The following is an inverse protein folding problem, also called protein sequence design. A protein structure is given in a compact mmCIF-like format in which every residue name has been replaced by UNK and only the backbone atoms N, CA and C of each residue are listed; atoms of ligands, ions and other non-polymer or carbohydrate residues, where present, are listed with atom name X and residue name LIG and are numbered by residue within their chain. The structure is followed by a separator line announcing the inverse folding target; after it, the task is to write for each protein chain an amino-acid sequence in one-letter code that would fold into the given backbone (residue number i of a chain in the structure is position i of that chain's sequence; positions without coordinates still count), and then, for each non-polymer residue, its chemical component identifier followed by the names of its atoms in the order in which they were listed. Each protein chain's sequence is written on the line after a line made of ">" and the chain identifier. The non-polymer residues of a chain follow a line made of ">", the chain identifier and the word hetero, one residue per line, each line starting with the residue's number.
data_IF_257963663422
#
_entry.id   IF_257963663422
#
_cell.length_a   1.000
_cell.length_b   1.000
_cell.length_c   1.000
_cell.angle_alpha   90.00
_cell.angle_beta   90.00
_cell.angle_gamma   90.00
#
_symmetry.space_group_name_H-M   'P 1'
#
loop_
_entity.id
_entity.type
_entity.pdbx_description
1 polymer ?
#
# COMPACT_ATOMS: atom_id res chain seq x y z
N UNK A 1 12.40 16.44 -21.30
CA UNK A 1 12.09 15.79 -22.09
C UNK A 1 13.02 15.04 -22.91
N UNK A 2 13.70 13.86 -22.44
CA UNK A 2 14.45 13.20 -23.22
C UNK A 2 14.18 11.65 -23.47
N UNK A 3 13.60 11.69 -24.86
CA UNK A 3 13.76 9.92 -25.08
C UNK A 3 14.72 9.77 -26.08
N UNK A 4 15.09 8.52 -25.35
CA UNK A 4 16.54 8.10 -26.36
C UNK A 4 16.79 8.30 -27.20
N UNK A 5 17.69 9.00 -27.81
CA UNK A 5 17.91 9.77 -28.96
C UNK A 5 18.31 8.37 -30.00
N UNK A 6 17.96 8.12 -31.33
CA UNK A 6 18.17 6.97 -32.45
C UNK A 6 19.49 7.29 -32.57
N UNK A 7 20.26 6.34 -32.71
CA UNK A 7 22.20 6.21 -33.35
C UNK A 7 22.42 6.79 -33.95
N UNK A 8 21.32 7.27 -35.24
CA UNK A 8 21.46 8.15 -36.55
C UNK A 8 21.14 9.60 -36.01
N UNK A 9 20.28 10.15 -34.93
CA UNK A 9 20.45 10.84 -34.53
C UNK A 9 21.62 11.61 -34.02
N UNK A 10 22.16 10.66 -32.85
CA UNK A 10 23.48 11.05 -32.02
C UNK A 10 24.47 11.40 -33.31
N UNK A 11 24.74 10.49 -34.11
CA UNK A 11 25.58 10.67 -35.25
C UNK A 11 25.41 12.11 -36.18
N UNK A 12 24.17 13.36 -36.11
CA UNK A 12 24.02 14.26 -36.92
C UNK A 12 24.73 15.42 -36.74
N UNK A 13 25.42 15.48 -35.17
CA UNK A 13 25.44 16.63 -34.50
C UNK A 13 26.78 16.70 -33.81
N UNK A 14 27.56 15.59 -33.97
CA UNK A 14 29.47 15.44 -33.39
C UNK A 14 30.63 15.28 -33.71
N UNK A 15 31.21 15.90 -33.87
CA UNK A 15 33.08 15.40 -34.10
C UNK A 15 33.32 14.19 -33.30
N UNK A 16 32.57 13.44 -32.48
CA UNK A 16 32.93 12.54 -31.91
C UNK A 16 33.30 11.44 -32.80
N UNK A 17 34.47 10.28 -32.63
CA UNK A 17 34.51 8.99 -33.22
C UNK A 17 32.70 8.43 -32.82
N UNK A 18 33.34 7.02 -33.99
CA UNK A 18 31.83 6.44 -33.73
C UNK A 18 31.81 5.31 -32.76
N UNK A 19 33.01 5.46 -32.03
CA UNK A 19 33.28 4.33 -30.60
C UNK A 19 32.81 5.45 -29.60
N UNK A 20 32.59 6.60 -29.46
CA UNK A 20 32.06 7.41 -28.50
C UNK A 20 30.44 7.48 -28.91
N UNK A 21 29.90 7.56 -29.70
CA UNK A 21 28.70 7.90 -29.78
C UNK A 21 28.37 6.54 -29.78
N UNK A 22 28.70 5.49 -29.94
CA UNK A 22 28.32 4.11 -29.40
C UNK A 22 28.25 3.76 -27.50
N UNK A 23 29.41 4.70 -27.62
CA UNK A 23 29.74 4.43 -25.60
C UNK A 23 28.09 5.17 -25.15
N UNK A 24 27.91 6.10 -26.27
CA UNK A 24 27.15 7.19 -25.70
C UNK A 24 25.53 6.74 -25.52
N UNK A 25 25.35 6.39 -26.89
CA UNK A 25 24.29 5.42 -26.95
C UNK A 25 24.11 4.18 -26.30
N UNK A 26 24.73 3.32 -25.85
CA UNK A 26 24.52 2.46 -25.52
C UNK A 26 24.37 2.95 -23.64
N UNK A 27 24.84 4.08 -23.60
CA UNK A 27 24.60 4.55 -21.64
C UNK A 27 23.56 5.30 -21.78
N UNK A 28 22.75 5.36 -22.61
CA UNK A 28 21.20 6.00 -22.83
C UNK A 28 20.20 4.63 -22.69
N UNK A 29 20.53 3.48 -23.53
CA UNK A 29 19.73 2.36 -23.39
C UNK A 29 19.75 1.92 -22.10
N UNK A 30 20.69 1.75 -21.70
CA UNK A 30 21.04 0.83 -19.82
C UNK A 30 20.11 2.12 -19.13
N UNK A 31 20.46 3.29 -19.00
CA UNK A 31 19.47 4.21 -18.67
C UNK A 31 17.82 4.15 -18.29
N UNK A 32 17.94 3.67 -19.51
CA UNK A 32 16.02 3.53 -20.35
C UNK A 32 15.83 2.65 -19.55
N UNK A 33 16.63 1.41 -19.75
CA UNK A 33 16.13 -0.53 -18.91
C UNK A 33 15.82 0.16 -17.91
N UNK A 34 16.88 1.10 -16.92
CA UNK A 34 16.84 1.12 -15.70
C UNK A 34 15.74 1.65 -15.29
N UNK A 35 15.19 2.73 -15.85
CA UNK A 35 13.79 3.61 -15.73
C UNK A 35 13.11 2.89 -16.13
N UNK A 36 12.57 2.21 -16.90
CA UNK A 36 11.64 1.03 -16.98
C UNK A 36 11.68 0.16 -15.83
N UNK A 37 12.94 -0.39 -15.42
CA UNK A 37 13.25 -1.72 -14.17
C UNK A 37 11.99 -0.96 -13.17
N UNK A 38 12.57 0.16 -12.99
CA UNK A 38 12.40 0.87 -11.80
C UNK A 38 10.53 1.47 -12.10
N UNK A 39 9.84 1.98 -13.02
CA UNK A 39 8.66 2.30 -13.18
C UNK A 39 8.15 0.77 -12.65
N UNK A 40 8.09 -0.37 -13.38
CA UNK A 40 7.75 -1.73 -13.39
C UNK A 40 7.52 -2.47 -11.60
N UNK A 41 8.48 -1.68 -10.92
CA UNK A 41 8.89 -2.28 -9.72
C UNK A 41 7.42 -1.43 -8.84
N UNK A 42 7.97 -0.07 -9.09
CA UNK A 42 7.13 1.32 -8.31
C UNK A 42 5.57 0.54 -8.63
N UNK A 43 5.09 0.00 -9.79
CA UNK A 43 3.73 -0.29 -9.70
C UNK A 43 3.41 -1.42 -9.30
N UNK A 44 4.26 -2.21 -9.21
CA UNK A 44 4.00 -3.87 -8.69
C UNK A 44 3.80 -3.31 -7.12
N UNK A 45 4.63 -2.75 -6.57
CA UNK A 45 4.46 -1.98 -4.88
C UNK A 45 3.05 -1.52 -4.66
N UNK A 46 2.92 -0.84 -5.50
CA UNK A 46 1.39 0.27 -5.09
C UNK A 46 0.40 -0.44 -5.40
N UNK A 47 0.55 -1.63 -6.79
CA UNK A 47 -0.54 -2.59 -6.46
C UNK A 47 -1.08 -3.61 -4.86
N UNK A 48 0.65 -3.55 -4.44
CA UNK A 48 0.53 -4.55 -3.08
C UNK A 48 0.12 -3.91 -2.50
N UNK A 49 0.86 -2.58 -1.97
CA UNK A 49 0.05 -2.11 -1.15
C UNK A 49 -1.96 -1.76 -1.42
N UNK A 50 -2.39 -1.23 -2.33
CA UNK A 50 -3.30 -1.28 -2.65
C UNK A 50 -4.23 -2.49 -2.14
N UNK A 51 -3.94 -3.81 -2.47
CA UNK A 51 -4.53 -5.36 -1.88
C UNK A 51 -4.63 -5.05 -0.95
N UNK A 52 -3.11 -4.69 -0.24
CA UNK A 52 -3.12 -4.57 1.29
C UNK A 52 -4.17 -3.95 1.72
N UNK A 53 -3.94 -2.71 1.46
CA UNK A 53 -5.36 -1.62 2.04
C UNK A 53 -6.85 -2.34 2.16
N UNK A 54 -6.95 -2.90 0.74
CA UNK A 54 -8.49 -3.82 0.36
C UNK A 54 -8.68 -4.80 1.56
N UNK A 55 -7.63 -5.14 1.73
CA UNK A 55 -7.63 -6.52 2.85
C UNK A 55 -7.93 -6.49 4.40
N UNK A 56 -7.29 -5.37 4.58
CA UNK A 56 -7.47 -4.45 5.90
C UNK A 56 -8.51 -3.66 5.86
N UNK A 57 -9.37 -3.30 5.15
CA UNK A 57 -11.24 -3.02 5.11
C UNK A 57 -11.78 -4.30 5.42
N UNK A 58 -11.74 -5.12 4.72
CA UNK A 58 -12.69 -6.75 4.76
C UNK A 58 -12.37 -7.02 6.17
N UNK A 59 -10.98 -7.15 6.41
CA UNK A 59 -10.65 -7.17 8.26
C UNK A 59 -11.27 -6.67 9.23
N UNK A 60 -11.48 -4.73 8.95
CA UNK A 60 -12.13 -4.25 9.57
C UNK A 60 -13.90 -4.41 10.15
N UNK A 61 -14.18 -4.71 8.69
CA UNK A 61 -16.06 -5.06 8.31
C UNK A 61 -16.30 -6.10 9.11
N UNK A 62 -15.18 -7.13 9.39
CA UNK A 62 -15.54 -8.57 10.26
C UNK A 62 -15.56 -8.28 11.67
N UNK A 63 -14.02 -7.10 12.06
CA UNK A 63 -14.04 -7.50 13.37
C UNK A 63 -14.96 -6.05 14.13
N UNK A 64 -15.64 -5.09 13.73
CA UNK A 64 -16.71 -4.84 13.63
C UNK A 64 -18.41 -5.40 13.85
N UNK A 65 -18.30 -6.41 13.13
CA UNK A 65 -19.50 -7.20 13.09
C UNK A 65 -19.44 -8.23 14.54
N UNK A 66 -18.43 -8.49 14.51
CA UNK A 66 -17.95 -9.36 15.93
C UNK A 66 -17.83 -7.96 17.30
N UNK A 67 -17.34 -6.91 16.69
CA UNK A 67 -17.68 -6.15 18.14
C UNK A 67 -19.21 -5.47 18.09
N UNK A 68 -19.85 -5.59 17.78
CA UNK A 68 -21.41 -4.97 17.65
C UNK A 68 -22.07 -6.31 18.26
N UNK A 69 -21.76 -7.28 17.47
CA UNK A 69 -22.51 -8.40 18.03
C UNK A 69 -22.10 -9.06 19.20
N UNK A 70 -21.14 -8.53 20.20
CA UNK A 70 -21.19 -8.72 21.51
C UNK A 70 -20.92 -7.95 22.12
N UNK A 71 -21.20 -6.47 21.68
CA UNK A 71 -21.75 -5.28 22.53
C UNK A 71 -23.35 -5.52 23.01
N UNK A 72 -24.02 -6.27 21.59
CA UNK A 72 -25.67 -6.71 21.71
C UNK A 72 -25.54 -7.88 22.64
N UNK A 73 -25.07 -8.80 22.98
CA UNK A 73 -24.78 -9.58 24.17
C UNK A 73 -24.84 -9.22 25.37
N UNK A 74 -23.78 -8.60 25.91
CA UNK A 74 -23.26 -7.16 27.13
C UNK A 74 -24.60 -6.63 27.72
N UNK A 75 -25.20 -5.89 26.36
CA UNK A 75 -26.43 -5.14 26.70
C UNK A 75 -27.47 -6.04 27.15
N UNK A 76 -27.93 -7.14 26.10
CA UNK A 76 -28.87 -8.15 26.87
C UNK A 76 -28.55 -8.62 28.25
N UNK A 77 -27.36 -9.06 28.65
CA UNK A 77 -26.83 -10.15 29.93
C UNK A 77 -27.03 -8.83 31.24
N UNK A 78 -26.92 -7.41 30.69
CA UNK A 78 -27.33 -6.20 31.62
C UNK A 78 -28.29 -6.11 32.36
N UNK A 79 -29.66 -6.90 31.60
CA UNK A 79 -30.75 -6.58 31.67
C UNK A 79 -31.42 -7.82 32.79
N UNK A 80 -30.50 -8.87 33.20
CA UNK A 80 -30.76 -9.79 34.01
C UNK A 80 -30.28 -9.96 35.00
N UNK A 81 -30.99 -9.98 36.08
CA UNK A 81 -30.91 -9.98 37.49
C UNK A 81 -29.40 -10.46 37.65
N UNK A 82 -28.36 -9.57 38.43
CA UNK A 82 -27.13 -10.04 39.08
C UNK A 82 -26.83 -11.02 39.79
N UNK A 83 -25.93 -12.27 39.17
CA UNK A 83 -25.87 -13.16 40.06
C UNK A 83 -23.92 -13.17 39.90
N UNK A 84 -23.16 -13.66 40.38
CA UNK A 84 -21.84 -13.69 40.20
C UNK A 84 -21.47 -14.31 39.39
N UNK A 85 -21.94 -15.19 39.04
CA UNK A 85 -21.57 -15.92 37.16
C UNK A 85 -21.64 -14.96 35.94
N UNK A 86 -22.90 -14.52 36.37
CA UNK A 86 -23.35 -12.99 35.30
C UNK A 86 -22.35 -11.82 35.24
N UNK A 87 -21.79 -11.68 36.55
CA UNK A 87 -20.53 -10.48 36.68
C UNK A 87 -19.61 -11.15 36.16
N UNK A 88 -19.19 -12.32 36.20
CA UNK A 88 -17.94 -12.66 35.93
C UNK A 88 -17.74 -13.13 34.14
N UNK A 89 -19.05 -13.71 33.46
CA UNK A 89 -19.37 -13.20 32.22
C UNK A 89 -19.18 -12.22 31.49
N UNK A 90 -20.15 -11.27 31.91
CA UNK A 90 -19.79 -10.11 31.62
C UNK A 90 -18.52 -9.28 31.88
N UNK A 91 -17.36 -9.28 32.43
CA UNK A 91 -16.25 -9.15 32.68
C UNK A 91 -15.59 -9.65 31.49
N UNK A 92 -15.28 -10.93 31.57
CA UNK A 92 -15.02 -11.68 30.11
C UNK A 92 -15.33 -11.29 28.66
N UNK A 93 -16.77 -10.41 28.56
CA UNK A 93 -17.02 -9.63 27.17
C UNK A 93 -16.99 -8.54 26.87
N UNK A 94 -16.26 -7.63 28.13
CA UNK A 94 -15.88 -6.78 28.34
C UNK A 94 -14.72 -6.30 27.90
N UNK A 95 -13.78 -7.07 28.24
CA UNK A 95 -12.51 -7.29 27.66
C UNK A 95 -12.57 -7.88 26.32
N UNK A 96 -12.63 -8.96 25.95
CA UNK A 96 -12.83 -9.63 24.80
C UNK A 96 -13.68 -8.13 23.67
N UNK A 97 -14.78 -7.11 23.67
CA UNK A 97 -14.62 -6.10 23.14
C UNK A 97 -13.83 -5.57 23.29
N UNK A 98 -13.05 -4.97 24.29
CA UNK A 98 -12.16 -4.28 24.14
C UNK A 98 -10.52 -4.38 23.74
N UNK A 99 -10.93 -5.45 22.78
CA UNK A 99 -9.23 -5.95 22.42
C UNK A 99 -9.79 -5.76 20.69
N UNK A 100 -10.96 -5.96 20.49
CA UNK A 100 -11.77 -5.84 19.10
C UNK A 100 -11.68 -4.49 19.02
N UNK A 101 -11.57 -3.29 19.87
CA UNK A 101 -11.58 -2.10 19.62
C UNK A 101 -10.20 -1.74 19.41
N UNK A 102 -9.24 -2.01 19.94
CA UNK A 102 -7.81 -2.22 19.66
C UNK A 102 -7.39 -3.19 18.59
N UNK A 103 -8.06 -4.04 18.16
CA UNK A 103 -8.11 -4.75 16.39
C UNK A 103 -8.42 -3.26 15.55
N UNK A 104 -9.60 -3.25 15.93
CA UNK A 104 -10.01 -2.14 14.66
C UNK A 104 -9.57 -0.42 14.40
N UNK A 105 -8.79 -0.36 15.46
CA UNK A 105 -8.22 0.70 15.58
C UNK A 105 -6.68 0.70 14.73
N UNK A 106 -5.72 -1.10 15.18
CA UNK A 106 -4.68 -1.23 14.50
C UNK A 106 -4.89 -1.61 12.65
N UNK A 107 -5.86 -1.62 12.49
CA UNK A 107 -6.35 -2.24 11.29
C UNK A 107 -6.68 -0.42 10.52
N UNK A 108 -7.08 0.57 10.91
CA UNK A 108 -7.09 1.58 10.58
C UNK A 108 -5.77 1.96 10.08
N UNK A 109 -5.25 2.20 11.15
CA UNK A 109 -3.99 2.66 10.93
C UNK A 109 -2.87 1.66 10.00
N UNK A 110 -2.89 0.47 9.77
CA UNK A 110 -2.38 -0.53 8.96
C UNK A 110 -3.28 0.35 7.41
N UNK A 111 -4.05 0.14 7.21
CA UNK A 111 -5.06 0.61 5.63
C UNK A 111 -4.56 1.78 5.64
N UNK A 112 -4.31 2.74 6.92
CA UNK A 112 -4.40 4.01 6.14
C UNK A 112 -2.73 4.38 5.71
N UNK A 113 -1.92 3.37 6.49
CA UNK A 113 -0.33 3.14 6.00
C UNK A 113 -0.06 2.60 4.85
N UNK A 114 -1.19 2.20 4.32
CA UNK A 114 -0.94 1.15 2.83
C UNK A 114 -1.03 2.02 1.90
N UNK A 115 -2.22 3.19 2.20
CA UNK A 115 -2.55 3.68 0.93
C UNK A 115 -1.78 4.93 0.91
N UNK A 116 -1.17 5.27 1.77
CA UNK A 116 0.13 6.08 2.37
C UNK A 116 1.32 5.51 0.64
N UNK A 117 1.61 4.69 1.19
CA UNK A 117 2.34 3.93 0.54
C UNK A 117 2.21 3.53 -0.86
N UNK A 118 0.90 3.46 -1.55
CA UNK A 118 0.66 3.04 -2.56
C UNK A 118 0.44 4.60 -3.80
N UNK A 119 0.19 5.57 -2.31
CA UNK A 119 0.24 7.07 -3.20
C UNK A 119 1.81 7.41 -3.35
N UNK A 120 2.81 7.11 -2.60
CA UNK A 120 3.82 7.30 -2.83
C UNK A 120 4.91 6.66 -4.08
N UNK A 121 4.46 5.34 -3.96
CA UNK A 121 4.98 4.71 -5.57
C UNK A 121 4.28 5.15 -6.52
N UNK A 122 2.86 5.29 -6.38
CA UNK A 122 2.26 5.53 -7.46
C UNK A 122 2.91 7.37 -8.28
N UNK A 123 3.19 8.19 -7.27
CA UNK A 123 3.58 9.34 -7.21
C UNK A 123 5.37 9.15 -8.20
N UNK A 124 6.08 8.34 -7.85
CA UNK A 124 7.69 8.02 -8.38
C UNK A 124 7.00 7.51 -9.57
N UNK A 125 6.35 6.36 -9.50
CA UNK A 125 6.20 6.08 -11.15
C UNK A 125 5.61 7.19 -12.30
N UNK A 126 4.88 7.90 -12.11
CA UNK A 126 4.65 9.29 -12.54
C UNK A 126 5.59 10.17 -12.86
N UNK A 127 6.40 10.22 -11.71
CA UNK A 127 7.75 10.90 -12.41
C UNK A 127 8.55 10.38 -13.51
N UNK A 128 8.92 8.90 -13.23
CA UNK A 128 9.82 8.61 -13.91
C UNK A 128 9.16 8.48 -15.32
N UNK A 129 8.04 8.59 -15.81
CA UNK A 129 6.93 8.65 -16.65
C UNK A 129 7.68 9.67 -17.37
N UNK A 130 7.12 10.68 -16.60
CA UNK A 130 7.41 12.26 -17.19
C UNK A 130 9.12 12.45 -17.57
N UNK A 131 9.87 11.70 -17.28
CA UNK A 131 10.95 12.01 -17.20
C UNK A 131 11.50 11.14 -18.77
N UNK A 132 10.51 10.47 -19.40
CA UNK A 132 10.11 10.90 -20.66
C UNK A 132 10.51 12.19 -21.93
#
# INVERSE_FOLDING_TARGET
>A
MFSTPNFDELKKGQSFSHFDIHQEWMGWNVWAERKQRMGDFCKREERAYMDAESSYNEMLEEVEARREYRHGLIVELMKIERDCVLDECLVILRAAEQEDFAEISRLIMMSHSAALRAGEKGRVARKLRKLA
#
